data_IF_302067920648
#
_entry.id   IF_302067920648
#
_cell.length_a   1.000
_cell.length_b   1.000
_cell.length_c   1.000
_cell.angle_alpha   90.00
_cell.angle_beta   90.00
_cell.angle_gamma   90.00
#
_symmetry.space_group_name_H-M   'P 1'
#
loop_
_entity.id
_entity.type
_entity.pdbx_description
1 polymer ?
#
# COMPACT_ATOMS: atom_id res chain seq x y z
N UNK A 1 1.65 -8.15 -45.29
CA UNK A 1 0.81 -8.20 -44.38
C UNK A 1 0.51 -6.67 -43.57
N UNK A 2 -0.31 -5.84 -43.07
CA UNK A 2 -0.31 -4.02 -43.34
C UNK A 2 0.58 -4.07 -41.39
N UNK A 3 1.30 -3.36 -41.08
CA UNK A 3 1.80 -2.92 -40.09
C UNK A 3 0.75 -2.70 -38.87
N UNK A 4 -0.33 -1.74 -39.04
CA UNK A 4 -1.74 -1.59 -38.72
C UNK A 4 -2.20 -2.98 -37.72
N UNK A 5 -2.16 -4.30 -38.28
CA UNK A 5 -2.67 -5.23 -38.34
C UNK A 5 -2.01 -5.92 -36.58
N UNK A 6 -0.60 -5.82 -36.98
CA UNK A 6 0.70 -6.02 -35.88
C UNK A 6 0.62 -5.56 -35.11
N UNK A 7 0.57 -3.74 -34.97
CA UNK A 7 -0.08 -3.14 -33.91
C UNK A 7 -1.44 -3.44 -33.20
N UNK A 8 -2.31 -3.92 -33.74
CA UNK A 8 -3.95 -4.52 -32.98
C UNK A 8 -3.41 -5.75 -32.79
N UNK A 9 -2.73 -6.37 -32.89
CA UNK A 9 -2.59 -7.77 -32.26
C UNK A 9 -1.92 -7.89 -30.68
N UNK A 10 -0.48 -6.78 -31.12
CA UNK A 10 0.15 -6.50 -30.13
C UNK A 10 -0.84 -5.73 -28.85
N UNK A 11 -1.81 -4.75 -29.19
CA UNK A 11 -2.49 -4.41 -28.39
C UNK A 11 -4.01 -5.46 -27.79
N UNK A 12 -4.68 -6.16 -29.10
CA UNK A 12 -5.30 -7.13 -28.28
C UNK A 12 -4.62 -8.06 -26.95
N UNK A 13 -3.17 -8.31 -27.23
CA UNK A 13 -2.30 -9.84 -26.07
C UNK A 13 -2.39 -8.59 -25.18
N UNK A 14 -1.76 -7.39 -24.71
CA UNK A 14 -1.19 -6.15 -23.83
C UNK A 14 -2.82 -6.90 -22.86
N UNK A 15 -4.04 -6.36 -23.90
CA UNK A 15 -5.52 -6.07 -23.07
C UNK A 15 -5.54 -7.85 -22.52
N UNK A 16 -5.58 -8.63 -23.05
CA UNK A 16 -5.95 -10.47 -22.49
C UNK A 16 -4.64 -10.30 -21.07
N UNK A 17 -3.59 -9.94 -21.16
CA UNK A 17 -2.50 -10.49 -20.46
C UNK A 17 -2.53 -9.21 -19.30
N UNK A 18 -4.05 -8.34 -19.15
CA UNK A 18 -4.08 -7.21 -18.10
C UNK A 18 -4.10 -8.69 -16.69
N UNK A 19 -3.60 -9.52 -16.03
CA UNK A 19 -3.09 -9.90 -14.50
C UNK A 19 -2.82 -9.06 -14.06
N UNK A 20 -3.13 -7.84 -13.40
CA UNK A 20 -2.91 -7.33 -12.24
C UNK A 20 -3.10 -7.68 -10.75
N UNK A 21 -2.33 -8.44 -10.25
CA UNK A 21 -2.18 -8.74 -8.82
C UNK A 21 -3.38 -7.69 -8.18
N UNK A 22 -4.97 -7.87 -7.78
CA UNK A 22 -5.44 -7.28 -7.01
C UNK A 22 -5.59 -7.74 -5.51
N UNK A 23 -5.48 -6.78 -4.98
CA UNK A 23 -5.22 -6.91 -3.38
C UNK A 23 -6.57 -6.14 -2.82
N UNK A 24 -7.14 -7.10 -1.58
CA UNK A 24 -8.75 -6.32 -0.60
C UNK A 24 -8.08 -6.47 0.59
N UNK A 25 -8.57 -5.81 1.59
CA UNK A 25 -9.33 -5.92 2.76
C UNK A 25 -9.60 -7.39 3.63
N UNK A 26 -9.23 -7.87 4.46
CA UNK A 26 -9.95 -8.86 5.39
C UNK A 26 -10.96 -7.82 5.93
N UNK A 27 -12.16 -8.35 5.86
CA UNK A 27 -13.13 -8.11 6.61
C UNK A 27 -13.13 -8.19 8.51
N UNK A 28 -12.30 -8.97 8.85
CA UNK A 28 -12.22 -10.20 9.79
C UNK A 28 -11.10 -10.29 9.75
N UNK A 29 -9.96 -9.22 10.55
CA UNK A 29 -8.60 -9.45 10.57
C UNK A 29 -8.12 -10.65 11.50
N UNK A 30 -9.27 -11.24 12.40
CA UNK A 30 -8.52 -12.23 13.18
C UNK A 30 -8.07 -13.77 12.01
N UNK A 31 -8.78 -14.07 11.05
CA UNK A 31 -8.78 -14.76 9.97
C UNK A 31 -7.38 -14.39 8.89
N UNK A 32 -6.27 -13.27 9.29
CA UNK A 32 -5.47 -13.14 8.90
C UNK A 32 -4.36 -13.95 9.29
N UNK A 33 -3.57 -14.65 8.04
CA UNK A 33 -2.30 -15.83 8.27
C UNK A 33 -1.68 -15.13 9.28
N UNK A 34 -1.13 -13.94 8.96
CA UNK A 34 0.03 -13.16 9.65
C UNK A 34 -0.81 -11.87 10.76
N UNK A 35 0.07 -11.79 11.59
CA UNK A 35 -0.20 -10.97 12.43
C UNK A 35 0.52 -9.68 12.10
N UNK A 36 -0.39 -8.07 12.01
CA UNK A 36 -0.07 -7.39 11.62
C UNK A 36 0.23 -6.21 13.02
N UNK A 37 1.12 -5.75 12.74
CA UNK A 37 1.36 -4.89 14.30
C UNK A 37 1.29 -3.33 13.98
N UNK A 38 1.10 -2.72 14.65
CA UNK A 38 1.20 -1.15 15.24
C UNK A 38 0.31 -0.57 14.32
N UNK A 39 -0.66 -1.18 14.36
CA UNK A 39 -2.03 -1.12 13.60
C UNK A 39 -2.05 -0.63 12.11
N UNK A 40 -1.07 -1.78 11.54
CA UNK A 40 -0.63 -2.19 10.20
C UNK A 40 -2.46 -3.21 9.49
N UNK A 41 -3.34 -3.10 8.70
CA UNK A 41 -4.05 -3.90 8.66
C UNK A 41 -3.72 -4.90 7.58
N UNK A 42 -4.75 -6.08 7.56
CA UNK A 42 -4.26 -7.32 6.73
C UNK A 42 -4.95 -7.06 5.23
N UNK A 43 -4.43 -7.45 4.44
CA UNK A 43 -4.84 -7.55 3.09
C UNK A 43 -4.66 -8.66 2.28
N UNK A 44 -5.45 -9.49 1.50
CA UNK A 44 -5.22 -10.45 0.70
C UNK A 44 -5.33 -10.49 -0.76
N UNK A 45 -5.11 -11.28 -1.40
CA UNK A 45 -4.36 -11.25 -2.92
C UNK A 45 -6.32 -12.08 -3.92
N UNK A 46 -6.85 -11.33 -4.05
CA UNK A 46 -8.09 -11.73 -4.39
C UNK A 46 -7.95 -13.14 -5.65
N UNK A 47 -6.82 -13.11 -6.22
CA UNK A 47 -6.76 -14.39 -7.27
C UNK A 47 -6.24 -15.51 -6.75
N UNK A 48 -5.50 -15.28 -4.99
CA UNK A 48 -5.19 -16.52 -4.28
C UNK A 48 -5.37 -15.83 -2.82
N UNK A 49 -6.55 -16.35 -2.29
CA UNK A 49 -6.76 -15.53 -1.03
C UNK A 49 -5.69 -16.47 0.09
N UNK A 50 -5.46 -17.30 -0.19
CA UNK A 50 -4.00 -17.69 0.87
C UNK A 50 -2.99 -16.77 0.96
N UNK A 51 -2.69 -16.12 0.36
CA UNK A 51 -1.64 -14.85 0.17
C UNK A 51 -2.33 -14.09 0.90
N UNK A 52 -1.57 -13.76 1.99
CA UNK A 52 -2.41 -12.51 2.75
C UNK A 52 -0.55 -11.58 3.12
N UNK A 53 -1.19 -10.35 3.24
CA UNK A 53 0.35 -9.19 3.57
C UNK A 53 -0.35 -7.94 4.38
N UNK A 54 0.47 -7.34 5.00
CA UNK A 54 0.03 -6.68 5.95
C UNK A 54 0.22 -4.84 5.39
N UNK A 55 -0.42 -4.31 5.18
CA UNK A 55 -0.93 -2.75 4.80
C UNK A 55 0.17 -1.93 6.33
N UNK A 56 1.41 -0.89 5.85
CA UNK A 56 1.22 -0.51 6.72
C UNK A 56 1.26 0.83 6.88
N UNK A 57 1.09 1.51 8.74
CA UNK A 57 0.92 3.11 8.18
C UNK A 57 2.22 3.76 7.82
N UNK A 58 2.11 4.41 6.23
CA UNK A 58 2.38 5.31 5.58
C UNK A 58 3.63 6.07 6.24
N UNK A 59 4.92 6.11 6.22
CA UNK A 59 5.95 6.41 6.69
C UNK A 59 5.88 6.79 8.12
N UNK A 60 5.11 5.92 8.97
CA UNK A 60 5.71 5.32 10.13
C UNK A 60 6.64 4.25 10.75
N UNK A 61 5.88 3.24 9.85
CA UNK A 61 6.32 1.59 9.98
C UNK A 61 6.03 1.04 8.96
N UNK A 62 7.17 0.15 8.61
CA UNK A 62 8.01 -0.84 7.26
C UNK A 62 7.87 -2.07 8.25
N UNK A 63 8.23 -3.35 6.91
CA UNK A 63 8.42 -5.02 7.10
C UNK A 63 7.15 -5.49 6.61
N UNK A 64 7.43 -6.97 6.74
CA UNK A 64 6.12 -7.79 6.34
C UNK A 64 4.76 -7.72 7.61
N UNK A 65 5.43 -7.27 9.08
CA UNK A 65 4.06 -7.45 9.77
C UNK A 65 4.20 -5.81 10.38
N UNK A 66 4.95 -4.91 9.58
CA UNK A 66 4.59 -3.43 10.15
C UNK A 66 5.43 -3.55 11.61
N UNK A 67 6.50 -3.97 12.03
CA UNK A 67 7.36 -4.48 12.92
C UNK A 67 8.38 -3.27 13.13
N UNK A 68 9.03 -3.01 11.72
CA UNK A 68 9.93 -1.70 11.95
C UNK A 68 9.50 -0.25 11.85
N UNK A 69 9.75 0.23 13.02
CA UNK A 69 9.51 1.90 12.83
C UNK A 69 10.56 2.57 11.94
N UNK A 70 10.03 3.62 11.32
CA UNK A 70 10.81 3.81 10.24
C UNK A 70 11.26 5.56 10.69
N UNK A 71 12.66 5.66 11.08
CA UNK A 71 12.86 7.10 11.44
C UNK A 71 12.63 7.66 10.45
N UNK A 72 11.98 8.90 10.79
CA UNK A 72 11.86 9.50 10.05
C UNK A 72 13.12 10.81 9.35
N UNK A 73 14.23 10.19 8.92
CA UNK A 73 15.58 10.78 8.92
C UNK A 73 15.82 10.31 6.65
N UNK A 74 15.22 9.60 6.43
CA UNK A 74 15.42 9.68 5.08
C UNK A 74 13.73 9.57 3.87
N UNK A 75 13.08 10.48 3.13
CA UNK A 75 12.18 10.15 2.42
C UNK A 75 12.34 11.03 1.46
N UNK A 76 12.81 10.10 0.17
CA UNK A 76 12.30 10.74 -1.01
C UNK A 76 10.65 11.01 -1.12
N UNK A 77 10.62 11.92 -1.13
CA UNK A 77 9.05 13.15 -1.59
C UNK A 77 7.92 12.75 -1.03
N UNK A 78 8.04 11.84 -0.43
CA UNK A 78 6.12 11.13 -0.07
C UNK A 78 6.00 10.46 1.35
N UNK A 79 6.17 11.47 1.98
CA UNK A 79 6.12 10.83 3.71
C UNK A 79 7.49 11.02 4.97
N UNK A 80 6.44 11.72 5.85
CA UNK A 80 7.07 12.17 7.40
C UNK A 80 7.54 13.86 7.65
N UNK A 81 6.60 14.36 7.96
CA UNK A 81 7.00 16.32 8.28
C UNK A 81 7.29 16.13 9.63
N UNK A 82 8.20 15.89 9.93
CA UNK A 82 8.92 15.80 11.66
C UNK A 82 9.97 17.34 11.70
N UNK A 83 8.91 18.60 11.70
CA UNK A 83 10.23 19.65 11.80
C UNK A 83 10.38 20.23 13.19
N UNK A 84 11.64 19.75 13.41
CA UNK A 84 12.02 19.93 14.93
C UNK A 84 11.77 20.95 15.37
N UNK A 85 10.75 21.55 16.44
CA UNK A 85 10.68 22.13 17.60
C UNK A 85 10.24 21.55 18.63
N UNK A 86 11.75 21.70 19.49
CA UNK A 86 11.49 21.10 20.69
C UNK A 86 9.65 20.92 21.58
N UNK A 87 9.84 19.76 22.50
CA UNK A 87 8.61 19.30 23.61
C UNK A 87 7.25 19.27 22.47
N UNK A 88 7.08 18.12 23.48
CA UNK A 88 4.94 17.24 23.86
C UNK A 88 4.04 18.07 23.00
N UNK A 89 3.12 17.05 22.58
CA UNK A 89 1.84 17.64 22.30
C UNK A 89 2.33 17.06 20.68
N UNK A 90 1.45 16.20 20.01
CA UNK A 90 1.03 15.41 18.92
C UNK A 90 -0.34 16.33 18.72
N UNK A 91 -0.25 17.50 18.36
CA UNK A 91 -1.97 18.20 18.01
C UNK A 91 -2.22 17.58 16.53
N UNK A 92 -3.37 17.13 16.58
CA UNK A 92 -4.04 17.02 15.10
C UNK A 92 -4.35 17.94 14.54
N UNK A 93 -3.91 17.98 13.28
CA UNK A 93 -4.60 19.34 12.42
C UNK A 93 -4.93 17.91 11.43
N UNK A 94 -6.38 17.71 11.20
CA UNK A 94 -6.96 17.07 10.04
C UNK A 94 -6.85 18.39 9.52
N UNK A 95 -6.70 18.88 8.86
CA UNK A 95 -7.20 19.65 7.56
C UNK A 95 -8.20 18.67 6.44
N UNK A 96 -9.41 18.53 6.84
CA UNK A 96 -10.63 18.11 6.24
C UNK A 96 -10.42 19.77 5.12
N UNK A 97 -10.00 19.22 3.47
CA UNK A 97 -10.28 20.26 2.72
C UNK A 97 -11.40 19.19 2.30
N UNK A 98 -13.18 20.00 2.31
CA UNK A 98 -14.38 20.07 1.67
C UNK A 98 -14.02 20.98 0.13
N UNK A 99 -14.78 20.43 -0.75
CA UNK A 99 -14.36 21.09 -1.87
C UNK A 99 -13.34 21.89 -3.35
#
# INVERSE_FOLDING_TARGET
MSSKFIYFSILFLIILNNSWAKWAFLSDQSKCNLNCLNGGVCSFLVKKPEVHKCICLIGMFEGPQCEQAIECGYMRERGCFFQRVWSIYCIQFIFYTPH
#
